data_IF_831595694248
#
_entry.id   IF_831595694248
#
_cell.length_a   1.000
_cell.length_b   1.000
_cell.length_c   1.000
_cell.angle_alpha   90.00
_cell.angle_beta   90.00
_cell.angle_gamma   90.00
#
_symmetry.space_group_name_H-M   'P 1'
#
loop_
_entity.id
_entity.type
_entity.pdbx_description
1 polymer ?
#
# COMPACT_ATOMS: atom_id res chain seq x y z
N UNK A 1 12.42 -17.67 -17.59
CA UNK A 1 10.63 -18.41 -17.38
C UNK A 1 10.77 -18.90 -15.85
N UNK A 2 9.00 -19.26 -15.24
CA UNK A 2 9.05 -18.98 -13.54
C UNK A 2 8.34 -20.44 -14.06
N UNK A 3 8.33 -21.60 -13.38
CA UNK A 3 7.81 -23.15 -13.35
C UNK A 3 6.96 -22.81 -11.83
N UNK A 4 5.65 -22.77 -11.10
CA UNK A 4 4.86 -22.70 -9.97
C UNK A 4 4.49 -24.37 -10.17
N UNK A 5 4.05 -25.21 -9.04
CA UNK A 5 3.60 -26.04 -8.88
C UNK A 5 1.97 -26.16 -7.99
N UNK A 6 0.84 -26.05 -9.36
CA UNK A 6 -0.52 -26.36 -8.76
C UNK A 6 -1.07 -27.84 -8.38
N UNK A 7 -2.04 -27.32 -7.61
CA UNK A 7 -2.46 -28.88 -7.64
C UNK A 7 -3.61 -29.40 -8.45
N UNK A 8 -3.99 -30.79 -8.72
CA UNK A 8 -4.57 -31.18 -9.73
C UNK A 8 -6.10 -30.58 -9.65
N UNK A 9 -6.48 -29.93 -8.47
CA UNK A 9 -7.56 -29.30 -8.25
C UNK A 9 -7.57 -28.03 -9.21
N UNK A 10 -6.57 -27.00 -8.72
CA UNK A 10 -6.02 -25.67 -9.38
C UNK A 10 -5.92 -25.54 -10.74
N UNK A 11 -5.53 -26.80 -11.39
CA UNK A 11 -5.19 -27.00 -12.43
C UNK A 11 -6.49 -26.94 -13.31
N UNK A 12 -7.41 -27.90 -12.67
CA UNK A 12 -8.38 -28.34 -13.64
C UNK A 12 -9.41 -26.33 -13.67
N UNK A 13 -9.67 -25.91 -12.64
CA UNK A 13 -10.53 -25.25 -12.41
C UNK A 13 -9.85 -23.84 -13.17
N UNK A 14 -8.40 -24.06 -13.59
CA UNK A 14 -7.59 -22.94 -14.31
C UNK A 14 -8.17 -23.27 -15.91
N UNK A 15 -7.97 -24.88 -16.33
CA UNK A 15 -8.46 -25.08 -17.69
C UNK A 15 -9.51 -24.82 -17.97
N UNK A 16 -10.78 -25.19 -16.81
CA UNK A 16 -11.78 -25.04 -17.53
C UNK A 16 -12.34 -23.40 -17.25
N UNK A 17 -11.77 -22.41 -16.86
CA UNK A 17 -11.80 -20.90 -16.92
C UNK A 17 -11.31 -20.52 -18.42
N UNK A 18 -10.10 -21.41 -18.72
CA UNK A 18 -9.38 -20.72 -19.92
C UNK A 18 -10.46 -21.33 -21.27
N UNK A 19 -10.90 -22.26 -20.78
CA UNK A 19 -12.52 -22.79 -22.49
C UNK A 19 -13.43 -22.35 -21.97
N UNK A 20 -13.73 -21.74 -20.99
CA UNK A 20 -14.92 -20.73 -21.63
C UNK A 20 -14.54 -19.71 -21.84
N UNK A 21 -13.22 -19.10 -21.87
CA UNK A 21 -13.00 -17.84 -21.82
C UNK A 21 -12.48 -17.62 -23.28
N UNK A 22 -12.16 -18.70 -24.04
CA UNK A 22 -10.85 -18.19 -25.09
C UNK A 22 -9.69 -18.15 -24.97
N UNK A 23 -9.41 -18.34 -23.18
CA UNK A 23 -8.25 -17.70 -23.17
C UNK A 23 -7.25 -18.82 -23.02
N UNK A 24 -5.66 -18.40 -23.19
CA UNK A 24 -4.74 -19.11 -22.92
C UNK A 24 -3.99 -19.10 -21.54
N UNK A 25 -3.83 -20.75 -20.65
CA UNK A 25 -3.54 -20.60 -19.57
C UNK A 25 -2.43 -19.31 -18.74
N UNK A 26 -1.35 -19.17 -20.08
CA UNK A 26 -0.35 -17.90 -19.63
C UNK A 26 -0.57 -16.67 -19.45
N UNK A 27 -1.73 -16.53 -20.15
CA UNK A 27 -2.46 -15.20 -20.18
C UNK A 27 -3.43 -14.74 -18.74
N UNK A 28 -3.68 -16.09 -18.30
CA UNK A 28 -4.65 -15.93 -17.25
C UNK A 28 -3.66 -15.72 -15.98
N UNK A 29 -2.74 -16.55 -16.05
CA UNK A 29 -1.41 -16.19 -15.49
C UNK A 29 -1.09 -15.12 -14.99
N UNK A 30 -0.87 -14.32 -16.27
CA UNK A 30 -0.09 -13.13 -15.96
C UNK A 30 -1.01 -12.17 -15.69
N UNK A 31 -1.96 -12.01 -16.23
CA UNK A 31 -3.34 -10.80 -15.41
C UNK A 31 -2.98 -10.97 -14.42
N UNK A 32 -3.79 -12.41 -13.78
CA UNK A 32 -4.09 -12.53 -11.97
C UNK A 32 -2.28 -11.96 -11.62
N UNK A 33 -1.47 -12.43 -11.89
CA UNK A 33 -0.38 -11.41 -11.28
C UNK A 33 0.19 -10.27 -11.24
N UNK A 34 -0.53 -9.42 -12.59
CA UNK A 34 -0.34 -8.10 -12.69
C UNK A 34 -0.97 -7.40 -11.59
N UNK A 35 -2.79 -8.22 -11.28
CA UNK A 35 -3.83 -7.43 -10.38
C UNK A 35 -3.09 -7.63 -8.87
N UNK A 36 -2.59 -8.80 -8.94
CA UNK A 36 -1.80 -8.71 -7.36
C UNK A 36 -0.62 -7.96 -7.00
N UNK A 37 -0.11 -7.67 -7.82
CA UNK A 37 0.71 -6.85 -7.56
C UNK A 37 0.61 -5.37 -7.52
N UNK A 38 -0.44 -4.98 -8.40
CA UNK A 38 -1.29 -3.47 -8.54
C UNK A 38 -1.65 -3.04 -7.24
N UNK A 39 -2.42 -4.31 -6.74
CA UNK A 39 -2.75 -4.66 -4.99
C UNK A 39 -2.36 -4.21 -4.12
N UNK A 40 -0.84 -4.32 -4.23
CA UNK A 40 0.18 -4.19 -3.18
C UNK A 40 0.43 -2.49 -3.27
N UNK A 41 0.72 -1.77 -4.28
CA UNK A 41 0.87 -0.37 -4.52
C UNK A 41 0.09 0.65 -4.21
N UNK A 42 -1.41 0.64 -3.99
CA UNK A 42 -2.36 1.43 -3.97
C UNK A 42 -2.38 2.54 -2.63
N UNK A 43 -1.85 1.44 -1.59
CA UNK A 43 -2.08 2.37 0.34
C UNK A 43 -0.76 2.26 0.43
N UNK A 44 0.34 3.09 1.27
CA UNK A 44 0.64 3.29 1.97
C UNK A 44 0.04 2.96 3.30
N UNK A 45 0.51 1.83 3.86
CA UNK A 45 0.33 1.83 5.27
C UNK A 45 0.21 3.22 6.06
N UNK A 46 0.54 4.39 5.86
CA UNK A 46 0.43 5.88 6.69
C UNK A 46 -1.04 5.89 6.19
N UNK A 47 -1.53 6.22 4.65
CA UNK A 47 -2.37 6.14 3.84
C UNK A 47 -3.60 5.57 4.53
N UNK A 48 -3.23 4.39 4.87
CA UNK A 48 -4.28 2.86 5.12
C UNK A 48 -4.71 3.14 7.12
N UNK A 49 -4.08 3.86 7.42
CA UNK A 49 -3.94 4.45 9.09
C UNK A 49 -4.37 5.57 9.25
N UNK A 50 -4.55 6.63 7.88
CA UNK A 50 -5.13 7.90 8.40
C UNK A 50 -6.49 8.01 9.20
N UNK A 51 -7.46 7.10 9.32
CA UNK A 51 -8.79 7.29 9.80
C UNK A 51 -8.85 7.02 11.43
N UNK A 52 -7.25 6.41 11.99
CA UNK A 52 -6.97 5.94 12.49
C UNK A 52 -5.74 6.98 13.56
N UNK A 53 -5.33 7.64 12.84
CA UNK A 53 -3.75 8.96 13.25
C UNK A 53 -4.82 10.25 13.03
N UNK A 54 -5.72 10.61 12.40
CA UNK A 54 -6.23 11.52 12.15
C UNK A 54 -6.76 12.38 12.92
N UNK A 55 -7.88 11.65 13.93
CA UNK A 55 -8.43 12.29 15.24
C UNK A 55 -7.39 13.33 15.99
N UNK A 56 -5.87 12.66 15.85
CA UNK A 56 -5.13 13.91 16.57
C UNK A 56 -4.26 14.34 15.51
N UNK A 57 -4.71 14.90 14.68
CA UNK A 57 -4.02 15.70 13.21
C UNK A 57 -3.46 17.10 14.05
N UNK A 58 -2.46 17.31 14.28
CA UNK A 58 -1.97 18.80 14.44
C UNK A 58 -2.14 19.15 12.73
N UNK A 59 -3.31 19.87 11.90
CA UNK A 59 -3.10 20.27 11.01
C UNK A 59 -1.54 20.88 10.27
N UNK A 60 -0.38 20.60 11.56
CA UNK A 60 1.25 21.26 10.89
C UNK A 60 2.09 20.09 10.48
N UNK A 61 2.14 19.57 9.00
CA UNK A 61 2.92 19.21 8.64
C UNK A 61 4.39 18.83 8.99
N UNK A 62 4.57 20.30 9.61
CA UNK A 62 5.96 20.37 9.75
C UNK A 62 6.67 20.27 10.74
N UNK A 63 6.14 20.10 11.70
CA UNK A 63 6.55 20.01 13.36
C UNK A 63 7.68 19.29 13.67
N UNK A 64 7.52 18.08 12.90
CA UNK A 64 9.25 17.23 13.03
C UNK A 64 10.30 18.19 12.03
N UNK A 65 10.12 18.84 11.21
CA UNK A 65 11.13 19.19 10.44
C UNK A 65 11.67 21.32 11.44
N UNK A 66 10.89 21.46 11.56
CA UNK A 66 11.11 22.19 12.38
C UNK A 66 11.15 23.09 14.21
N UNK A 67 10.60 21.39 14.71
CA UNK A 67 10.91 21.46 16.47
C UNK A 67 11.74 22.56 16.89
N UNK A 68 13.27 22.20 16.47
CA UNK A 68 14.48 23.30 17.38
C UNK A 68 14.20 24.51 17.22
N UNK A 69 13.39 25.04 15.72
CA UNK A 69 12.97 26.40 15.60
C UNK A 69 11.64 26.38 16.68
N UNK A 70 10.56 25.70 16.78
CA UNK A 70 9.48 26.34 17.54
C UNK A 70 9.77 26.02 19.42
N UNK A 71 10.99 25.03 19.30
CA UNK A 71 11.14 25.36 20.88
C UNK A 71 12.32 26.37 21.37
N UNK A 72 13.06 26.75 20.41
CA UNK A 72 13.61 28.07 20.89
C UNK A 72 13.11 29.09 21.05
N UNK A 73 11.86 29.41 19.83
CA UNK A 73 10.66 30.59 20.03
C UNK A 73 10.27 30.53 21.26
N UNK A 74 9.44 29.31 21.78
CA UNK A 74 9.03 29.14 22.89
C UNK A 74 9.57 29.42 24.38
N UNK A 75 11.18 29.18 24.02
CA UNK A 75 11.96 29.23 25.57
C UNK A 75 12.78 30.91 25.19
N UNK A 76 12.33 31.42 24.42
CA UNK A 76 12.70 32.98 24.08
C UNK A 76 11.68 33.77 24.67
N UNK A 77 10.20 33.23 23.83
CA UNK A 77 9.17 34.00 24.87
C UNK A 77 8.94 33.79 26.02
N UNK A 78 9.05 32.67 27.20
CA UNK A 78 9.00 32.16 28.58
C UNK A 78 9.95 33.10 29.21
N UNK A 79 11.51 33.58 28.59
CA UNK A 79 12.56 34.03 29.27
C UNK A 79 12.94 35.70 28.49
N UNK A 80 11.93 36.13 27.96
CA UNK A 80 12.06 37.40 27.20
C UNK A 80 11.25 38.51 28.63
N UNK A 81 10.86 38.34 29.65
CA UNK A 81 10.74 39.07 31.04
C UNK A 81 11.16 39.42 31.43
#
# INVERSE_FOLDING_TARGET
MLTTRLTSAEEKKLAEYCEQNGLSKSQVVKEALAQYLTKKSEVSAYETGQDLFGAASSNETDRSTTYKQRLRKMLNEKHSH
#
